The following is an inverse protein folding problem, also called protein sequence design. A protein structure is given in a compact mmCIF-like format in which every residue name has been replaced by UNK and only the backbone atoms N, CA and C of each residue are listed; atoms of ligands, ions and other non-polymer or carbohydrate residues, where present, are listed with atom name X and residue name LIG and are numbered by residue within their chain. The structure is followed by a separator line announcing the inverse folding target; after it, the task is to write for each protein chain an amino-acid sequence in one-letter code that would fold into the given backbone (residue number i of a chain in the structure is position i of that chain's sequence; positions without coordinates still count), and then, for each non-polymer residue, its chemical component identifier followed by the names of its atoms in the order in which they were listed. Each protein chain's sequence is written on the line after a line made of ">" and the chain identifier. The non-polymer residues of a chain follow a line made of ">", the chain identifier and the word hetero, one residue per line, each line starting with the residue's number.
data_IF_240411674503
#
_entry.id   IF_240411674503
#
_cell.length_a   1.000
_cell.length_b   1.000
_cell.length_c   1.000
_cell.angle_alpha   90.00
_cell.angle_beta   90.00
_cell.angle_gamma   90.00
#
_symmetry.space_group_name_H-M   'P 1'
#
loop_
_entity.id
_entity.type
_entity.pdbx_description
1 polymer ?
#
# COMPACT_ATOMS: atom_id res chain seq x y z
N UNK A 1 59.83 -12.00 9.43
CA UNK A 1 59.74 -13.53 9.72
C UNK A 1 58.10 -13.83 9.21
N UNK A 2 57.68 -14.02 7.91
CA UNK A 2 57.17 -15.40 7.75
C UNK A 2 55.96 -16.10 9.03
N UNK A 3 54.78 -16.00 8.54
CA UNK A 3 53.55 -16.70 8.22
C UNK A 3 53.16 -17.69 9.40
N UNK A 4 52.02 -17.56 9.98
CA UNK A 4 51.15 -18.47 10.49
C UNK A 4 49.33 -17.80 10.30
N UNK A 5 48.72 -18.78 9.29
CA UNK A 5 47.52 -17.85 9.35
C UNK A 5 46.36 -19.85 10.16
N UNK A 6 45.71 -19.01 10.88
CA UNK A 6 45.25 -19.75 12.06
C UNK A 6 43.68 -19.71 11.29
N UNK A 7 42.70 -20.42 10.90
CA UNK A 7 42.05 -20.40 10.11
C UNK A 7 41.02 -21.49 11.88
N UNK A 8 40.18 -20.26 12.41
CA UNK A 8 39.12 -20.67 13.72
C UNK A 8 37.34 -20.31 12.48
N UNK A 9 37.25 -21.43 12.28
CA UNK A 9 35.82 -21.26 11.94
C UNK A 9 35.24 -21.04 12.74
N UNK A 10 34.01 -19.77 13.14
CA UNK A 10 33.10 -19.80 13.66
C UNK A 10 32.11 -19.97 13.17
N UNK A 11 31.08 -21.14 13.01
CA UNK A 11 29.69 -21.35 12.86
C UNK A 11 28.71 -20.15 13.68
N UNK A 12 28.15 -19.18 12.80
CA UNK A 12 26.96 -19.00 13.67
C UNK A 12 25.61 -19.52 13.20
N UNK A 13 25.12 -19.92 14.23
CA UNK A 13 23.93 -20.19 14.20
C UNK A 13 22.92 -19.51 12.95
N UNK A 14 22.28 -19.91 12.19
CA UNK A 14 21.38 -19.05 11.55
C UNK A 14 19.94 -19.29 12.60
N UNK A 15 19.85 -18.32 13.58
CA UNK A 15 18.52 -18.07 14.39
C UNK A 15 17.63 -17.83 13.47
N UNK A 16 16.41 -18.47 12.85
CA UNK A 16 15.08 -18.05 12.43
C UNK A 16 14.29 -17.01 13.23
N UNK A 17 14.48 -15.55 13.11
CA UNK A 17 13.71 -15.04 13.48
C UNK A 17 12.33 -15.24 12.67
N UNK A 18 11.66 -16.48 13.21
CA UNK A 18 10.15 -16.32 13.59
C UNK A 18 9.73 -15.33 13.78
N UNK A 19 9.89 -13.64 12.96
CA UNK A 19 8.95 -12.56 13.65
C UNK A 19 7.32 -13.17 14.60
N UNK A 20 6.94 -12.61 15.29
CA UNK A 20 5.47 -12.85 15.89
C UNK A 20 5.00 -11.51 15.48
N UNK A 21 4.78 -11.55 13.87
CA UNK A 21 3.69 -10.60 13.59
C UNK A 21 2.32 -10.99 14.07
N UNK A 22 2.07 -10.08 14.63
CA UNK A 22 0.40 -10.44 15.63
C UNK A 22 -0.50 -10.03 14.10
N UNK A 23 -1.07 -11.61 13.83
CA UNK A 23 -2.05 -11.48 12.69
C UNK A 23 -3.46 -10.70 13.26
N UNK A 24 -3.17 -9.26 13.04
CA UNK A 24 -3.99 -8.35 13.34
C UNK A 24 -5.58 -9.32 12.17
N UNK A 25 -6.23 -8.86 12.59
CA UNK A 25 -7.50 -9.32 11.60
C UNK A 25 -7.50 -8.56 10.67
N UNK A 26 -7.31 -9.12 9.56
CA UNK A 26 -7.31 -8.62 8.23
C UNK A 26 -8.79 -8.35 7.81
N UNK A 27 -9.53 -6.86 8.06
CA UNK A 27 -10.62 -6.52 7.42
C UNK A 27 -10.20 -6.29 6.65
N UNK A 28 -11.14 -7.22 5.63
CA UNK A 28 -10.33 -6.66 4.37
C UNK A 28 -11.13 -5.66 3.31
N UNK A 29 -10.72 -5.09 2.83
CA UNK A 29 -11.11 -4.16 1.54
C UNK A 29 -11.85 -4.95 0.62
N UNK A 30 -13.05 -4.44 0.36
CA UNK A 30 -13.51 -5.12 -0.58
C UNK A 30 -13.47 -4.22 -1.84
N UNK A 31 -12.76 -4.62 -3.31
CA UNK A 31 -13.25 -4.05 -4.43
C UNK A 31 -14.44 -4.29 -4.50
N UNK A 32 -15.46 -3.58 -5.20
CA UNK A 32 -16.56 -3.26 -5.43
C UNK A 32 -16.80 -2.59 -6.68
N UNK A 33 -17.45 -3.07 -7.07
CA UNK A 33 -18.50 -1.74 -8.51
C UNK A 33 -18.68 -0.36 -7.53
N UNK A 34 -18.27 0.65 -8.83
CA UNK A 34 -18.42 2.30 -8.27
C UNK A 34 -19.92 2.55 -8.56
N UNK A 35 -20.82 2.24 -9.24
CA UNK A 35 -21.79 2.72 -9.28
C UNK A 35 -21.73 4.64 -9.53
N UNK A 36 -22.80 4.55 -8.98
CA UNK A 36 -22.89 6.41 -8.38
C UNK A 36 -22.44 6.75 -6.88
N UNK A 37 -22.08 5.97 -6.19
CA UNK A 37 -21.81 6.03 -4.56
C UNK A 37 -20.81 6.71 -4.80
N UNK A 38 -20.44 7.80 -3.86
CA UNK A 38 -19.99 8.98 -3.75
C UNK A 38 -19.01 8.70 -2.35
N UNK A 39 -19.18 7.66 -1.33
CA UNK A 39 -18.62 7.53 -0.29
C UNK A 39 -17.66 5.98 -0.18
N UNK A 40 -17.63 6.00 -1.50
CA UNK A 40 -16.46 5.11 -1.72
C UNK A 40 -14.81 5.34 -1.92
N UNK A 41 -13.70 4.68 -1.77
CA UNK A 41 -12.71 5.23 -1.98
C UNK A 41 -12.55 4.61 -3.75
N UNK A 42 -12.47 5.70 -4.50
CA UNK A 42 -12.30 5.46 -5.40
C UNK A 42 -10.38 6.27 -6.75
N UNK A 43 -10.02 4.90 -7.03
CA UNK A 43 -9.02 5.18 -7.90
C UNK A 43 -8.92 5.31 -9.02
N UNK A 44 -8.66 5.92 -10.40
CA UNK A 44 -9.00 6.35 -10.95
C UNK A 44 -7.03 6.17 -11.75
N UNK A 45 -7.12 5.36 -12.71
CA UNK A 45 -5.74 4.69 -13.46
C UNK A 45 -5.94 4.36 -14.72
N UNK A 46 -4.30 4.27 -15.41
CA UNK A 46 -4.06 3.81 -16.81
C UNK A 46 -5.49 4.75 -17.44
N UNK A 47 -5.51 6.02 -17.66
CA UNK A 47 -6.05 6.80 -18.25
C UNK A 47 -6.89 6.34 -18.60
N UNK A 48 -8.14 6.01 -17.92
CA UNK A 48 -9.74 5.23 -17.87
C UNK A 48 -10.15 4.52 -16.70
N UNK A 49 -9.43 3.92 -16.15
CA UNK A 49 -10.01 2.89 -15.50
C UNK A 49 -10.44 3.32 -13.86
N UNK A 50 -11.21 3.20 -13.23
CA UNK A 50 -11.55 3.21 -12.00
C UNK A 50 -11.91 2.31 -10.96
N UNK A 51 -11.27 1.77 -10.02
CA UNK A 51 -11.18 0.57 -9.06
C UNK A 51 -11.99 1.71 -7.91
N UNK A 52 -13.01 0.81 -7.40
CA UNK A 52 -13.42 1.34 -5.96
C UNK A 52 -13.31 0.12 -4.59
N UNK A 53 -13.42 1.18 -3.62
CA UNK A 53 -13.15 0.07 -2.75
C UNK A 53 -13.92 0.52 -1.27
N UNK A 54 -15.03 -0.29 -0.42
CA UNK A 54 -15.50 -0.48 0.70
C UNK A 54 -14.80 -1.15 1.84
N UNK A 55 -15.38 -1.67 2.83
CA UNK A 55 -15.16 -1.34 4.39
C UNK A 55 -13.92 -1.06 5.38
N UNK A 56 -13.38 -0.79 6.20
CA UNK A 56 -12.58 -0.80 7.03
C UNK A 56 -11.38 -1.94 6.40
N UNK A 57 -10.14 -1.76 6.37
CA UNK A 57 -9.29 -2.54 5.85
C UNK A 57 -7.28 -2.22 5.07
N UNK A 58 -6.93 -3.20 5.26
CA UNK A 58 -5.65 -3.05 4.21
C UNK A 58 -5.70 -4.19 3.27
N UNK A 59 -5.34 -3.76 1.70
CA UNK A 59 -5.28 -4.17 0.76
C UNK A 59 -3.48 -3.56 -0.12
N UNK A 60 -3.51 -4.28 -0.52
CA UNK A 60 -2.00 -4.18 -1.90
C UNK A 60 -2.98 -4.13 -3.42
N UNK A 61 -3.31 -3.14 -3.71
CA UNK A 61 -4.16 -3.54 -5.34
C UNK A 61 -3.38 -3.47 -6.21
N UNK A 62 -1.98 -2.85 -6.27
CA UNK A 62 -0.95 -2.49 -7.74
C UNK A 62 -1.58 -2.11 -8.53
N UNK A 63 -1.76 -0.79 -8.69
CA UNK A 63 -2.27 -0.48 -9.47
C UNK A 63 -1.88 1.05 -10.33
N UNK A 64 -1.06 0.86 -11.39
CA UNK A 64 -0.38 1.66 -11.96
C UNK A 64 -0.84 3.08 -12.56
N UNK A 65 0.11 3.62 -12.89
CA UNK A 65 -0.48 5.12 -13.74
C UNK A 65 -1.85 5.93 -13.01
N UNK A 66 -1.77 5.66 -11.73
CA UNK A 66 -2.44 6.80 -10.73
C UNK A 66 -2.90 7.64 -11.19
N UNK A 67 -4.39 8.40 -11.48
CA UNK A 67 -4.28 9.96 -12.00
C UNK A 67 -5.35 10.40 -10.38
N UNK A 68 -5.91 10.17 -10.58
CA UNK A 68 -6.65 10.76 -9.17
C UNK A 68 -7.28 9.45 -8.46
N UNK A 69 -7.30 9.91 -6.65
CA UNK A 69 -7.75 9.05 -5.67
C UNK A 69 -8.79 10.01 -4.71
N UNK A 70 -10.29 9.49 -4.55
CA UNK A 70 -10.69 10.14 -3.82
C UNK A 70 -10.94 9.31 -2.78
N UNK A 71 -11.17 9.90 -1.23
CA UNK A 71 -11.43 8.71 -0.13
C UNK A 71 -12.88 9.05 0.55
N UNK A 72 -13.97 9.44 -0.40
CA UNK A 72 -15.16 9.33 -0.16
C UNK A 72 -15.53 9.00 1.30
N UNK A 73 -17.06 8.47 1.85
CA UNK A 73 -16.43 9.36 3.31
C UNK A 73 -15.80 8.44 4.44
N UNK A 74 -14.80 8.12 3.67
CA UNK A 74 -13.38 7.15 4.45
C UNK A 74 -12.15 8.35 5.02
N UNK A 75 -11.77 7.88 6.14
CA UNK A 75 -10.54 8.30 6.37
C UNK A 75 -9.11 7.59 5.62
N UNK A 76 -8.35 7.43 4.55
CA UNK A 76 -7.64 6.81 4.07
C UNK A 76 -5.59 6.61 4.59
N UNK A 77 -5.52 5.98 4.26
CA UNK A 77 -3.95 5.93 3.91
C UNK A 77 -3.28 5.08 2.52
N UNK A 78 -2.46 5.64 1.96
CA UNK A 78 -1.52 4.99 0.83
C UNK A 78 -0.66 5.41 0.67
N UNK A 79 0.04 4.06 0.25
CA UNK A 79 1.47 3.94 0.08
C UNK A 79 1.41 4.33 -1.96
N UNK A 80 1.78 5.47 -2.18
CA UNK A 80 1.88 6.26 -3.76
C UNK A 80 3.36 6.15 -4.35
N UNK A 81 3.40 5.17 -5.44
CA UNK A 81 4.72 5.53 -5.65
C UNK A 81 5.86 4.69 -4.52
N UNK A 82 6.79 5.66 -4.08
CA UNK A 82 7.79 6.20 -2.59
C UNK A 82 6.93 6.85 -1.63
N UNK A 83 5.86 7.44 -1.58
CA UNK A 83 5.54 8.06 -0.66
C UNK A 83 4.29 7.77 0.06
N UNK A 84 3.69 7.91 1.36
CA UNK A 84 2.98 7.36 2.28
C UNK A 84 1.98 8.70 2.45
N UNK A 85 0.81 8.72 1.57
CA UNK A 85 0.12 9.99 1.74
C UNK A 85 -0.80 9.05 3.01
N UNK A 86 -1.44 10.37 3.49
CA UNK A 86 -2.88 10.11 4.11
C UNK A 86 -3.94 11.10 3.98
N UNK A 87 -5.38 10.61 4.13
CA UNK A 87 -6.08 11.56 3.41
C UNK A 87 -7.79 11.67 4.45
N UNK A 88 -7.92 12.66 4.46
CA UNK A 88 -9.43 12.66 5.70
C UNK A 88 -10.50 12.63 4.54
N UNK A 89 -11.33 12.29 5.10
CA UNK A 89 -13.28 11.94 4.74
C UNK A 89 -13.49 13.29 3.55
N UNK A 90 -14.11 12.80 2.60
CA UNK A 90 -14.22 13.66 1.33
C UNK A 90 -13.26 14.72 0.84
N UNK A 91 -11.83 13.94 0.62
CA UNK A 91 -10.76 14.67 0.04
C UNK A 91 -10.52 13.76 -1.40
N UNK A 92 -9.50 14.70 -2.31
CA UNK A 92 -9.34 14.17 -3.46
C UNK A 92 -7.86 14.44 -3.92
N UNK A 93 -6.73 13.62 -3.93
CA UNK A 93 -5.63 14.28 -4.98
C UNK A 93 -5.86 13.63 -6.43
N UNK A 94 -4.93 14.63 -7.15
CA UNK A 94 -4.86 14.53 -8.28
C UNK A 94 -3.40 14.26 -8.84
N UNK A 95 -3.14 13.59 -9.18
CA UNK A 95 -1.79 14.06 -10.18
C UNK A 95 -1.71 15.11 -11.31
N UNK A 96 -0.90 16.32 -11.10
CA UNK A 96 -1.46 17.46 -11.72
C UNK A 96 0.28 17.50 -12.46
N UNK A 97 0.97 16.78 -12.53
CA UNK A 97 2.43 16.77 -12.62
C UNK A 97 2.94 15.86 -13.44
N UNK A 98 2.05 14.55 -14.02
CA UNK A 98 2.18 13.26 -14.62
C UNK A 98 3.28 12.66 -14.05
N UNK A 99 3.02 12.51 -12.55
CA UNK A 99 3.75 11.47 -11.97
C UNK A 99 3.56 9.56 -12.57
N UNK A 100 2.89 9.57 -13.16
CA UNK A 100 2.24 8.67 -13.09
C UNK A 100 2.34 7.28 -12.18
N UNK A 101 2.37 7.43 -10.74
CA UNK A 101 2.49 6.53 -9.28
C UNK A 101 1.72 5.73 -9.62
N UNK A 102 2.38 4.47 -8.93
CA UNK A 102 1.81 3.25 -8.71
C UNK A 102 1.24 2.86 -7.35
N UNK A 103 -0.46 2.66 -7.19
CA UNK A 103 -0.88 3.03 -5.60
C UNK A 103 -0.44 0.99 -5.04
N UNK A 104 0.58 1.17 -4.37
CA UNK A 104 0.77 -0.29 -3.54
C UNK A 104 0.00 -0.54 -3.09
N UNK A 105 -0.09 -0.08 -1.37
CA UNK A 105 -1.24 -0.26 -0.45
C UNK A 105 -1.98 0.77 -0.24
N UNK A 106 -3.20 0.54 0.34
CA UNK A 106 -4.43 1.11 0.65
C UNK A 106 -4.77 0.45 1.68
N UNK A 107 -4.94 2.11 2.95
CA UNK A 107 -5.58 1.76 4.21
C UNK A 107 -6.85 2.75 4.14
N UNK A 108 -8.07 1.61 5.06
CA UNK A 108 -9.34 2.49 5.19
C UNK A 108 -9.70 2.37 6.63
N UNK A 109 -10.16 3.31 7.62
CA UNK A 109 -10.14 3.09 8.70
C UNK A 109 -11.37 4.05 9.03
#
# INVERSE_FOLDING_TARGET
>A
MKRSISRIALVVAAGAMTALVPALPAAAINQTGCGDRTDFVKVEYNGGQTACYANAGVIAPQLPNVHRITSGNNNIEVLLGDHVKTMSKWSSIVDVEGLNATLYILQIR
#
